data_IF_604590012402
#
_entry.id   IF_604590012402
#
_cell.length_a   1.000
_cell.length_b   1.000
_cell.length_c   1.000
_cell.angle_alpha   90.00
_cell.angle_beta   90.00
_cell.angle_gamma   90.00
#
_symmetry.space_group_name_H-M   'P 1'
#
loop_
_entity.id
_entity.type
_entity.pdbx_description
1 polymer ?
#
# COMPACT_ATOMS: atom_id res chain seq x y z
N UNK A 1 -18.09 26.54 3.26
CA UNK A 1 -17.92 25.99 4.28
C UNK A 1 -17.87 24.68 4.01
N UNK A 2 -16.81 24.08 4.30
CA UNK A 2 -16.72 22.06 4.13
C UNK A 2 -17.35 21.83 5.64
N UNK A 3 -18.11 22.13 5.43
CA UNK A 3 -18.83 21.35 6.94
C UNK A 3 -19.06 19.95 6.68
N UNK A 4 -18.26 18.95 6.58
CA UNK A 4 -18.84 17.29 6.45
C UNK A 4 -17.54 17.04 7.17
N UNK A 5 -17.96 16.10 7.99
CA UNK A 5 -17.61 15.16 9.04
C UNK A 5 -16.06 14.67 8.73
N UNK A 6 -15.46 14.73 7.73
CA UNK A 6 -13.99 13.99 7.61
C UNK A 6 -13.25 15.38 7.84
N UNK A 7 -13.71 16.88 7.25
CA UNK A 7 -12.75 17.95 7.56
C UNK A 7 -13.00 18.47 8.77
N UNK A 8 -13.60 18.25 9.64
CA UNK A 8 -14.01 18.82 11.04
C UNK A 8 -13.13 17.23 12.03
N UNK A 9 -12.47 15.95 11.55
CA UNK A 9 -12.17 15.64 12.34
C UNK A 9 -10.21 15.67 11.72
N UNK A 10 -10.25 16.02 10.43
CA UNK A 10 -8.56 16.63 10.11
C UNK A 10 -8.24 17.37 11.18
N UNK A 11 -8.78 18.27 10.71
CA UNK A 11 -8.69 20.33 11.96
C UNK A 11 -8.74 19.60 13.52
N UNK A 12 -9.74 18.87 13.75
CA UNK A 12 -9.35 18.06 14.93
C UNK A 12 -8.11 17.66 15.17
N UNK A 13 -7.92 16.72 14.35
CA UNK A 13 -6.60 15.35 14.74
C UNK A 13 -5.71 16.36 14.39
N UNK A 14 -5.38 17.60 13.56
CA UNK A 14 -4.50 18.28 13.16
C UNK A 14 -3.95 19.35 14.19
N UNK A 15 -5.08 19.92 15.02
CA UNK A 15 -4.89 20.61 16.28
C UNK A 15 -4.91 19.66 17.07
N UNK A 16 -4.85 18.86 17.85
CA UNK A 16 -4.26 17.75 18.69
C UNK A 16 -2.99 17.49 18.89
N UNK A 17 -2.47 16.91 17.50
CA UNK A 17 -1.10 16.84 17.03
C UNK A 17 0.03 17.95 17.54
N UNK A 18 -0.56 19.39 16.88
CA UNK A 18 0.07 20.70 17.24
C UNK A 18 0.20 20.74 18.81
N UNK A 19 -0.88 20.66 19.74
CA UNK A 19 -0.92 20.96 20.90
C UNK A 19 -0.29 19.61 21.70
N UNK A 20 -0.47 18.49 21.71
CA UNK A 20 0.40 17.67 22.13
C UNK A 20 1.48 16.94 21.67
N UNK A 21 2.46 17.64 20.27
CA UNK A 21 3.26 16.97 19.80
C UNK A 21 3.67 15.53 19.71
N UNK A 22 2.05 14.78 19.81
CA UNK A 22 2.28 13.08 19.15
C UNK A 22 0.73 13.08 18.52
N UNK A 23 0.68 11.86 18.39
CA UNK A 23 -0.03 11.08 17.85
C UNK A 23 -1.09 10.88 18.54
N UNK A 24 -2.18 10.80 18.44
CA UNK A 24 -3.25 10.26 19.18
C UNK A 24 -3.29 8.75 19.34
N UNK A 25 -3.44 8.19 20.19
CA UNK A 25 -3.12 6.81 20.62
C UNK A 25 -4.45 5.95 20.90
N UNK A 26 -4.58 4.96 20.38
CA UNK A 26 -5.71 4.00 20.38
C UNK A 26 -5.94 2.83 21.81
N UNK A 27 -5.00 3.44 22.57
CA UNK A 27 -5.36 2.57 23.66
C UNK A 27 -5.21 4.28 25.17
N UNK A 28 -5.59 5.12 24.23
CA UNK A 28 -6.11 6.68 25.29
C UNK A 28 -6.77 6.11 25.93
N UNK A 29 -7.45 6.29 27.27
CA UNK A 29 -8.63 6.18 28.16
C UNK A 29 -9.37 7.30 27.72
N UNK A 30 -9.15 8.41 26.99
CA UNK A 30 -9.52 9.73 26.55
C UNK A 30 -10.60 9.48 25.38
N UNK A 31 -11.57 9.64 25.24
CA UNK A 31 -12.84 9.40 24.00
C UNK A 31 -12.68 9.90 22.97
N UNK A 32 -12.20 11.50 23.10
CA UNK A 32 -11.85 11.83 21.92
C UNK A 32 -10.34 11.88 21.28
N UNK A 33 -9.64 11.19 22.10
CA UNK A 33 -8.51 11.32 21.38
C UNK A 33 -8.22 9.35 20.98
N UNK A 34 -8.63 8.87 22.00
CA UNK A 34 -9.35 7.55 20.94
C UNK A 34 -9.88 7.51 19.91
N UNK A 35 -11.04 8.47 19.09
CA UNK A 35 -11.69 8.20 18.12
C UNK A 35 -10.77 9.25 16.64
N UNK A 36 -10.02 10.00 17.80
CA UNK A 36 -8.95 10.43 16.83
C UNK A 36 -8.32 9.31 15.95
N UNK A 37 -7.58 8.71 16.94
CA UNK A 37 -6.44 7.47 16.76
C UNK A 37 -7.29 6.53 15.58
N UNK A 38 -8.77 6.29 15.97
CA UNK A 38 -9.59 5.08 15.13
C UNK A 38 -9.49 5.73 13.68
N UNK A 39 -9.62 7.50 13.72
CA UNK A 39 -10.28 7.84 12.37
C UNK A 39 -8.85 8.15 11.45
N UNK A 40 -7.44 8.14 12.21
CA UNK A 40 -6.41 7.83 11.89
C UNK A 40 -5.95 6.71 10.93
N UNK A 41 -6.48 5.77 11.55
CA UNK A 41 -6.21 4.34 11.26
C UNK A 41 -7.12 4.21 10.11
N UNK A 42 -8.36 4.42 10.28
CA UNK A 42 -8.78 4.08 8.91
C UNK A 42 -8.89 5.25 7.63
N UNK A 43 -7.88 6.22 8.10
CA UNK A 43 -7.74 7.32 7.06
C UNK A 43 -6.34 6.32 5.89
N UNK A 44 -5.22 5.83 7.00
CA UNK A 44 -4.06 4.79 6.45
C UNK A 44 -4.73 3.76 5.96
N UNK A 45 -5.45 3.07 6.25
CA UNK A 45 -6.01 1.90 6.00
C UNK A 45 -6.92 2.11 4.53
N UNK A 46 -7.36 3.20 4.31
CA UNK A 46 -8.55 3.59 3.22
C UNK A 46 -7.09 4.43 1.86
N UNK A 47 -6.13 4.65 2.42
CA UNK A 47 -4.87 5.33 1.30
C UNK A 47 -4.16 3.61 1.03
N UNK A 48 -3.91 2.84 2.10
CA UNK A 48 -3.13 1.48 1.83
C UNK A 48 -3.46 0.49 0.59
N UNK A 49 -6.03 0.74 0.65
CA UNK A 49 -6.33 -0.01 0.15
C UNK A 49 -6.64 1.28 -1.34
N UNK A 50 -6.17 2.19 -1.13
CA UNK A 50 -6.53 2.79 -2.84
C UNK A 50 -7.66 2.76 -2.92
N UNK A 51 -8.39 3.05 -1.62
CA UNK A 51 -10.19 3.53 -1.53
C UNK A 51 -9.92 5.06 -1.72
N UNK A 52 -9.32 5.60 -1.07
CA UNK A 52 -9.16 6.99 -0.88
C UNK A 52 -9.00 8.11 -2.35
N UNK A 53 -10.21 9.01 -2.75
CA UNK A 53 -9.69 9.62 -4.05
C UNK A 53 -8.25 10.82 -3.13
N UNK A 54 -8.24 11.16 -4.80
CA UNK A 54 -6.20 11.97 -4.88
C UNK A 54 -6.46 12.89 -4.13
N UNK A 55 -7.46 13.84 -4.00
CA UNK A 55 -7.60 15.26 -3.05
C UNK A 55 -7.54 15.10 -1.44
N UNK A 56 -8.44 13.91 -0.66
CA UNK A 56 -8.02 13.72 0.55
C UNK A 56 -6.53 13.10 0.40
N UNK A 57 -6.08 12.18 -0.41
CA UNK A 57 -4.58 11.63 0.16
C UNK A 57 -4.13 12.61 -0.10
N UNK A 58 -4.04 13.92 -0.38
CA UNK A 58 -2.60 14.88 -0.77
C UNK A 58 -3.05 15.78 0.17
N UNK A 59 -4.13 15.81 0.80
CA UNK A 59 -4.44 16.76 2.53
C UNK A 59 -3.49 16.21 2.87
N UNK A 60 -3.88 14.79 3.30
CA UNK A 60 -3.72 14.01 4.71
C UNK A 60 -1.54 13.74 4.56
N UNK A 61 -1.73 13.87 3.28
CA UNK A 61 -0.05 13.41 3.22
C UNK A 61 0.78 15.46 3.23
N UNK A 62 -0.06 16.40 2.92
CA UNK A 62 0.41 17.59 3.82
C UNK A 62 0.98 17.88 4.94
N UNK A 63 -0.39 16.98 5.58
CA UNK A 63 -0.81 17.35 6.80
C UNK A 63 0.19 16.37 7.88
N UNK A 64 0.88 15.96 7.33
CA UNK A 64 2.39 14.71 7.53
C UNK A 64 1.67 13.39 8.39
N UNK A 65 0.46 13.31 8.00
CA UNK A 65 -0.94 12.34 8.39
C UNK A 65 -0.77 10.53 7.61
N UNK A 66 0.42 10.65 6.69
CA UNK A 66 0.89 9.39 6.25
C UNK A 66 2.22 9.22 6.47
N UNK A 67 2.39 7.85 6.80
CA UNK A 67 4.01 7.30 6.64
C UNK A 67 4.22 7.05 5.52
N UNK A 68 5.51 6.71 5.40
CA UNK A 68 6.52 7.19 3.86
C UNK A 68 5.51 5.32 3.79
N UNK A 69 5.27 4.82 3.81
CA UNK A 69 4.82 3.54 2.88
C UNK A 69 3.13 4.05 2.52
N UNK A 70 2.42 4.64 3.29
CA UNK A 70 1.36 5.22 2.61
C UNK A 70 1.30 6.17 1.43
N UNK A 71 2.40 6.94 1.46
CA UNK A 71 2.80 7.77 0.43
C UNK A 71 2.86 7.36 -0.87
N UNK A 72 3.86 5.96 -0.67
CA UNK A 72 4.06 5.23 -2.12
C UNK A 72 2.92 4.73 -3.07
N UNK A 73 1.66 4.67 -1.92
CA UNK A 73 0.88 3.67 -3.25
C UNK A 73 -0.38 3.98 -3.60
N UNK A 74 -0.32 4.43 -4.32
CA UNK A 74 -1.94 4.94 -5.81
C UNK A 74 -1.62 3.77 -6.56
N UNK A 75 -3.15 3.29 -6.25
CA UNK A 75 -3.22 1.62 -6.99
C UNK A 75 -3.30 1.49 -8.68
N UNK A 76 -3.31 2.63 -9.44
CA UNK A 76 -3.07 2.69 -11.11
C UNK A 76 -1.86 2.76 -11.75
N UNK A 77 -1.36 3.78 -10.80
CA UNK A 77 0.27 4.25 -11.56
C UNK A 77 1.07 3.01 -11.13
N UNK A 78 0.74 2.81 -9.97
CA UNK A 78 1.61 1.89 -9.38
C UNK A 78 1.80 0.16 -9.47
N UNK A 79 0.72 -0.12 -10.03
CA UNK A 79 0.85 -1.61 -10.60
C UNK A 79 1.39 -1.70 -11.88
N UNK A 80 1.83 -0.90 -12.62
CA UNK A 80 2.86 -1.24 -13.68
C UNK A 80 4.25 -0.92 -13.10
N UNK A 81 4.52 0.32 -11.96
CA UNK A 81 5.63 -0.05 -11.59
C UNK A 81 5.97 -0.95 -10.56
N UNK A 82 4.81 -2.03 -10.10
CA UNK A 82 5.51 -3.58 -9.46
C UNK A 82 5.22 -4.19 -10.71
N UNK A 83 4.71 -4.61 -11.50
CA UNK A 83 5.31 -5.35 -12.90
C UNK A 83 6.41 -5.30 -13.23
N UNK A 84 7.14 -4.11 -13.44
CA UNK A 84 8.51 -3.65 -13.58
C UNK A 84 9.08 -4.18 -12.97
N UNK A 85 8.85 -3.90 -11.42
CA UNK A 85 10.07 -4.03 -10.61
C UNK A 85 9.58 -6.21 -9.82
N UNK A 86 8.79 -6.53 -10.72
CA UNK A 86 9.20 -8.00 -10.20
C UNK A 86 9.65 -8.36 -11.54
N UNK A 87 9.42 -7.85 -13.12
CA UNK A 87 10.50 -8.34 -14.09
C UNK A 87 11.82 -8.26 -14.09
N UNK A 88 12.21 -6.70 -13.03
CA UNK A 88 13.87 -6.55 -12.83
C UNK A 88 14.39 -7.37 -11.59
N UNK A 89 13.12 -7.66 -10.87
CA UNK A 89 13.81 -9.13 -9.99
C UNK A 89 14.23 -9.96 -10.46
N UNK A 90 13.79 -10.88 -11.32
CA UNK A 90 13.12 -11.83 -11.95
C UNK A 90 14.47 -11.81 -13.06
N UNK A 91 14.90 -10.68 -13.61
CA UNK A 91 16.30 -10.61 -14.42
C UNK A 91 17.20 -10.74 -13.88
N UNK A 92 17.38 -10.08 -12.70
CA UNK A 92 18.54 -9.77 -11.74
C UNK A 92 18.79 -11.36 -11.01
N UNK A 93 17.55 -11.72 -10.21
CA UNK A 93 17.94 -12.93 -9.53
C UNK A 93 17.83 -14.17 -10.33
N UNK A 94 17.08 -14.25 -11.51
CA UNK A 94 16.91 -15.34 -12.63
C UNK A 94 15.52 -16.61 -11.60
N UNK A 95 14.83 -15.88 -10.68
CA UNK A 95 13.97 -16.34 -10.06
C UNK A 95 12.98 -15.59 -9.23
N UNK A 96 11.87 -15.92 -9.26
CA UNK A 96 10.43 -15.35 -8.44
C UNK A 96 10.72 -15.18 -7.32
N UNK A 97 10.43 -13.29 -6.59
CA UNK A 97 10.52 -13.37 -5.32
C UNK A 97 9.93 -14.31 -4.63
N UNK A 98 10.34 -14.54 -3.52
CA UNK A 98 10.09 -15.39 -2.25
C UNK A 98 9.35 -15.07 -1.13
N UNK A 99 8.27 -15.32 -0.76
CA UNK A 99 6.97 -15.45 0.73
C UNK A 99 8.11 -15.96 1.99
N UNK A 100 8.68 -16.84 1.70
CA UNK A 100 9.74 -17.87 2.44
C UNK A 100 10.53 -17.78 2.91
N UNK A 101 11.64 -17.29 1.42
CA UNK A 101 12.99 -17.35 1.88
C UNK A 101 13.56 -15.55 1.65
N UNK A 102 12.89 -14.85 2.09
CA UNK A 102 13.13 -13.30 1.23
C UNK A 102 14.35 -12.55 1.36
N UNK A 103 15.27 -12.35 0.74
CA UNK A 103 16.98 -11.57 0.59
C UNK A 103 17.14 -10.28 1.39
N UNK A 104 15.21 -9.64 1.25
CA UNK A 104 15.17 -8.06 1.49
C UNK A 104 14.00 -7.88 1.62
N UNK A 105 13.61 -6.99 2.17
CA UNK A 105 11.88 -6.55 2.73
C UNK A 105 11.43 -6.09 1.41
N UNK A 106 12.10 -5.49 0.80
CA UNK A 106 11.81 -5.58 -0.76
C UNK A 106 11.26 -6.39 -1.86
N UNK A 107 11.98 -7.65 -1.51
CA UNK A 107 11.53 -8.92 -1.96
C UNK A 107 10.23 -9.29 -1.47
N UNK A 108 9.99 -9.45 0.22
CA UNK A 108 8.86 -9.88 0.43
C UNK A 108 8.05 -8.75 0.27
N UNK A 109 7.86 -7.65 -0.02
CA UNK A 109 6.85 -6.91 -0.58
C UNK A 109 6.32 -7.20 -1.68
N UNK A 110 7.33 -7.51 -2.85
CA UNK A 110 6.87 -8.06 -4.27
C UNK A 110 6.13 -9.37 -4.27
N UNK A 111 6.99 -9.99 -3.47
CA UNK A 111 6.32 -11.96 -3.00
C UNK A 111 4.26 -11.34 -3.04
N UNK A 112 4.51 -10.29 -1.73
CA UNK A 112 3.16 -10.29 -0.99
C UNK A 112 2.43 -9.89 -2.10
N UNK A 113 2.32 -8.80 -2.43
CA UNK A 113 1.98 -8.32 -3.55
C UNK A 113 1.40 -8.90 -4.51
N UNK A 114 2.29 -9.81 -5.60
CA UNK A 114 1.61 -11.09 -6.55
C UNK A 114 0.29 -11.73 -5.84
N UNK A 115 1.26 -12.28 -4.65
CA UNK A 115 -0.37 -13.10 -3.57
C UNK A 115 -1.49 -12.57 -3.52
N UNK A 116 -1.47 -11.16 -3.54
CA UNK A 116 -2.61 -10.36 -3.12
C UNK A 116 -3.31 -9.82 -4.84
N UNK A 117 -2.34 -9.90 -5.13
CA UNK A 117 -3.18 -9.69 -6.80
C UNK A 117 -3.64 -10.91 -7.48
N UNK A 118 -3.26 -11.95 -7.40
CA UNK A 118 -3.51 -13.78 -7.50
C UNK A 118 -4.59 -13.87 -7.10
N UNK A 119 -4.92 -13.77 -5.73
CA UNK A 119 -6.18 -14.04 -5.17
C UNK A 119 -7.22 -13.20 -5.15
N UNK A 120 -7.17 -12.15 -5.86
CA UNK A 120 -8.27 -10.91 -6.33
C UNK A 120 -8.89 -11.72 -6.85
N UNK A 121 -10.50 -11.56 -6.96
CA UNK A 121 -11.64 -11.86 -7.53
C UNK A 121 -12.12 -10.14 -8.64
N UNK A 122 -11.21 -9.55 -9.01
CA UNK A 122 -11.87 -8.37 -9.56
C UNK A 122 -11.50 -8.98 -11.11
N UNK A 123 -12.10 -7.92 -12.32
CA UNK A 123 -12.07 -8.58 -13.55
C UNK A 123 -10.56 -8.14 -13.86
N UNK A 124 -9.95 -9.27 -14.96
CA UNK A 124 -8.55 -9.09 -15.46
C UNK A 124 -8.30 -7.68 -16.01
N UNK A 125 -6.96 -6.91 -15.10
CA UNK A 125 -6.89 -5.61 -15.61
C UNK A 125 -5.50 -5.98 -16.67
N UNK A 126 -5.10 -4.83 -17.07
CA UNK A 126 -3.62 -4.84 -17.92
C UNK A 126 -2.22 -5.19 -17.09
N UNK A 127 -2.25 -4.69 -16.19
CA UNK A 127 -1.17 -5.06 -15.00
C UNK A 127 -1.31 -6.44 -14.33
N UNK A 128 -2.34 -6.97 -14.40
CA UNK A 128 -2.89 -8.42 -14.00
C UNK A 128 -2.05 -9.47 -14.99
N UNK A 129 -2.66 -8.69 -15.89
CA UNK A 129 -1.98 -9.83 -17.42
C UNK A 129 -0.48 -9.66 -18.11
N UNK A 130 -0.25 -8.79 -17.58
CA UNK A 130 1.31 -8.64 -17.41
C UNK A 130 1.99 -8.86 -16.69
N UNK A 131 1.61 -9.18 -15.52
CA UNK A 131 2.12 -10.03 -14.29
C UNK A 131 2.49 -11.27 -14.38
N UNK A 132 0.65 -11.84 -14.97
CA UNK A 132 0.85 -13.58 -15.47
C UNK A 132 1.55 -14.04 -16.66
N UNK A 133 2.16 -13.29 -17.78
CA UNK A 133 3.32 -13.43 -18.48
C UNK A 133 4.52 -13.47 -17.75
N UNK A 134 4.71 -13.02 -17.06
CA UNK A 134 6.03 -12.54 -16.10
C UNK A 134 6.27 -14.04 -15.44
N UNK A 135 5.20 -14.36 -15.24
CA UNK A 135 4.90 -15.79 -13.88
C UNK A 135 5.01 -16.28 -15.00
N UNK A 136 4.44 -16.79 -16.16
CA UNK A 136 4.10 -17.96 -17.34
C UNK A 136 5.61 -18.05 -17.82
N UNK A 137 6.51 -17.41 -17.99
CA UNK A 137 7.81 -16.89 -18.49
C UNK A 137 8.71 -17.81 -17.39
N UNK A 138 8.66 -17.42 -16.75
CA UNK A 138 9.94 -17.97 -15.43
C UNK A 138 9.14 -19.56 -15.55
N UNK A 139 8.55 -19.83 -15.40
CA UNK A 139 7.58 -21.26 -15.22
C UNK A 139 8.24 -22.18 -16.22
N UNK A 140 8.27 -21.79 -17.45
CA UNK A 140 9.00 -22.14 -18.44
C UNK A 140 10.14 -22.24 -18.98
N UNK A 141 10.54 -21.31 -18.34
CA UNK A 141 12.43 -21.44 -18.21
C UNK A 141 13.04 -21.69 -17.11
N UNK A 142 12.28 -22.14 -16.00
CA UNK A 142 12.37 -23.06 -14.79
C UNK A 142 12.21 -24.79 -14.85
N UNK A 143 11.82 -25.00 -16.55
CA UNK A 143 11.23 -26.19 -16.53
C UNK A 143 12.34 -26.55 -17.92
N UNK A 144 12.68 -25.88 -18.28
CA UNK A 144 14.19 -26.05 -19.00
C UNK A 144 15.06 -26.26 -19.19
N UNK A 145 15.51 -26.22 -17.82
CA UNK A 145 16.86 -26.01 -17.16
C UNK A 145 17.17 -27.49 -16.28
N UNK A 146 15.96 -28.60 -16.37
CA UNK A 146 15.85 -29.56 -15.46
C UNK A 146 16.02 -30.76 -16.29
N UNK A 147 16.90 -30.79 -17.19
CA UNK A 147 17.15 -31.79 -18.41
C UNK A 147 18.56 -32.07 -18.20
#
# INVERSE_FOLDING_TARGET
>A
MPTTSWDLRLHALTAFMDAEGREPSTRSAIAGEHRLALWLDEQRKSVRAGRMGPARREILQQAGLLTADEIGSPRTGTAWLRVASVAEFVEEEGRLPSFVAPATAGEKRLADWIHVQLSGRAAETEPLRALRAILDAVAVDGLAHTV
#
